data_IF_280877063665
#
_entry.id   IF_280877063665
#
_cell.length_a   1.000
_cell.length_b   1.000
_cell.length_c   1.000
_cell.angle_alpha   90.00
_cell.angle_beta   90.00
_cell.angle_gamma   90.00
#
_symmetry.space_group_name_H-M   'P 1'
#
loop_
_entity.id
_entity.type
_entity.pdbx_description
1 polymer ?
#
# COMPACT_ATOMS: atom_id res chain seq x y z
N UNK A 1 8.81 13.16 6.17
CA UNK A 1 9.11 11.77 6.53
C UNK A 1 10.49 11.35 6.22
N UNK A 2 11.43 10.40 6.67
CA UNK A 2 12.80 10.41 6.79
C UNK A 2 12.57 8.65 6.88
N UNK A 3 13.38 7.79 5.42
CA UNK A 3 13.03 6.60 5.19
C UNK A 3 14.08 6.47 4.70
N UNK A 4 15.05 5.01 4.64
CA UNK A 4 15.57 4.47 4.11
C UNK A 4 14.82 3.98 2.79
N UNK A 5 13.68 3.57 2.90
CA UNK A 5 13.20 2.91 1.82
C UNK A 5 13.35 3.96 0.28
N UNK A 6 13.64 3.70 -0.35
CA UNK A 6 13.66 4.37 -2.23
C UNK A 6 12.91 4.41 -2.70
N UNK A 7 11.88 3.28 -2.56
CA UNK A 7 10.27 3.55 -3.44
C UNK A 7 9.76 3.83 -2.51
N UNK A 8 8.90 5.05 -3.10
CA UNK A 8 8.10 5.54 -2.09
C UNK A 8 6.81 6.26 -3.65
N UNK A 9 5.79 5.35 -3.57
CA UNK A 9 4.94 5.71 -4.42
C UNK A 9 3.71 6.42 -3.75
N UNK A 10 3.06 8.16 -4.73
CA UNK A 10 1.81 8.43 -4.10
C UNK A 10 0.58 7.11 -4.45
N UNK A 11 -0.11 7.16 -4.22
CA UNK A 11 -1.35 6.71 -4.44
C UNK A 11 -2.31 6.74 -3.13
N UNK A 12 -3.91 6.50 -3.88
CA UNK A 12 -5.12 6.57 -3.25
C UNK A 12 -5.80 4.94 -2.87
N UNK A 13 -6.17 5.23 -1.72
CA UNK A 13 -6.89 4.16 -0.91
C UNK A 13 -7.95 3.49 -1.81
N UNK A 14 -8.39 2.72 -2.83
CA UNK A 14 -9.52 2.08 -3.02
C UNK A 14 -10.43 1.37 -2.74
N UNK A 15 -10.14 0.48 -2.16
CA UNK A 15 -10.94 -0.47 -1.29
C UNK A 15 -9.77 -1.02 0.19
N UNK A 16 -10.81 -1.46 1.05
CA UNK A 16 -10.01 -2.18 2.32
C UNK A 16 -11.26 -3.01 2.73
N UNK A 17 -10.40 -4.10 2.42
CA UNK A 17 -10.95 -5.43 3.43
C UNK A 17 -10.79 -6.05 4.33
N UNK A 18 -11.13 -5.89 5.64
CA UNK A 18 -10.72 -6.01 6.82
C UNK A 18 -11.26 -7.80 7.19
N UNK A 19 -10.34 -8.44 7.78
CA UNK A 19 -10.26 -9.76 8.66
C UNK A 19 -10.48 -9.45 10.00
N UNK A 20 -10.10 -10.03 11.21
CA UNK A 20 -9.78 -10.25 12.44
C UNK A 20 -8.14 -9.04 12.68
N UNK A 21 -7.32 -9.85 12.01
CA UNK A 21 -5.94 -8.90 12.73
C UNK A 21 -5.65 -8.85 11.30
N UNK A 22 -5.63 -8.88 10.25
CA UNK A 22 -5.29 -8.66 8.81
C UNK A 22 -5.92 -7.65 7.81
N UNK A 23 -5.86 -6.29 7.15
CA UNK A 23 -6.37 -6.04 6.34
C UNK A 23 -5.71 -5.70 5.20
N UNK A 24 -6.76 -6.12 3.59
CA UNK A 24 -6.01 -5.97 2.80
C UNK A 24 -6.66 -4.43 2.32
N UNK A 25 -5.09 -3.84 1.66
CA UNK A 25 -5.79 -2.00 1.33
C UNK A 25 -5.15 -1.99 -0.23
N UNK A 26 -5.98 -1.95 -0.99
CA UNK A 26 -6.19 -1.83 -2.40
C UNK A 26 -5.59 -0.13 -2.84
N UNK A 27 -4.63 -0.29 -3.62
CA UNK A 27 -4.24 1.49 -3.64
C UNK A 27 -4.43 1.54 -5.25
N UNK A 28 -4.82 2.87 -5.85
CA UNK A 28 -4.76 2.94 -6.93
C UNK A 28 -3.25 4.04 -7.06
N UNK A 29 -2.58 3.30 -8.03
CA UNK A 29 -0.81 4.34 -8.12
C UNK A 29 -0.78 4.92 -9.56
N UNK A 30 -1.48 5.87 -9.58
CA UNK A 30 -1.55 6.94 -11.41
C UNK A 30 -2.34 5.73 -12.23
N UNK A 31 -2.99 4.67 -11.69
CA UNK A 31 -3.39 3.84 -12.72
C UNK A 31 -3.50 2.30 -12.30
N UNK A 32 -2.48 2.51 -11.62
CA UNK A 32 -1.51 0.99 -11.60
C UNK A 32 -1.87 0.69 -10.24
N UNK A 33 -2.53 -0.67 -9.92
CA UNK A 33 -3.26 -1.28 -8.83
C UNK A 33 -2.07 -1.64 -7.35
N UNK A 34 -1.76 -1.99 -7.02
CA UNK A 34 -0.86 -2.29 -5.55
C UNK A 34 -1.99 -2.93 -4.61
N UNK A 35 -1.65 -3.66 -3.56
CA UNK A 35 -2.25 -4.11 -2.94
C UNK A 35 -1.29 -4.40 -1.72
N UNK A 36 -1.79 -3.76 -0.86
CA UNK A 36 -0.84 -3.92 1.24
C UNK A 36 -1.39 -4.49 1.86
N UNK A 37 -0.85 -5.71 2.66
CA UNK A 37 -1.35 -6.55 3.54
C UNK A 37 -0.67 -5.80 4.50
N UNK A 38 -1.98 -5.47 5.60
CA UNK A 38 -1.42 -4.34 6.94
C UNK A 38 -2.35 -5.11 8.06
N UNK A 39 -1.99 -4.64 9.17
CA UNK A 39 -2.84 -4.81 10.56
C UNK A 39 -4.26 -4.36 10.57
N UNK A 40 -4.88 -4.38 10.96
CA UNK A 40 -6.21 -3.44 10.99
C UNK A 40 -6.16 -2.78 12.10
N UNK A 41 -4.65 -3.19 13.67
CA UNK A 41 -4.39 -2.00 14.41
C UNK A 41 -3.93 -0.92 13.10
N UNK A 42 -3.25 -0.91 12.51
CA UNK A 42 -2.26 -0.09 11.45
C UNK A 42 -3.36 1.07 10.52
N UNK A 43 -4.52 0.11 9.99
CA UNK A 43 -5.61 1.03 9.41
C UNK A 43 -5.94 1.84 10.07
N UNK A 44 -6.27 1.60 11.70
CA UNK A 44 -7.25 2.38 12.82
C UNK A 44 -5.79 3.65 12.72
N UNK A 45 -4.98 3.28 13.33
CA UNK A 45 -3.79 4.24 13.45
C UNK A 45 -3.36 5.43 12.34
N UNK A 46 -3.70 4.91 10.78
CA UNK A 46 -3.31 5.48 10.16
C UNK A 46 -4.38 6.44 9.63
N UNK A 47 -5.56 6.55 9.87
CA UNK A 47 -6.71 6.98 9.66
C UNK A 47 -7.61 6.35 8.04
N UNK A 48 -6.99 4.97 7.64
CA UNK A 48 -7.57 4.90 6.59
C UNK A 48 -8.96 4.61 5.80
N UNK A 49 -9.35 5.04 4.94
CA UNK A 49 -10.81 4.77 4.34
C UNK A 49 -10.54 5.23 3.05
N UNK A 50 -11.85 5.30 2.30
CA UNK A 50 -11.68 4.84 0.75
C UNK A 50 -11.46 6.31 0.40
N UNK A 51 -10.84 6.55 -0.56
CA UNK A 51 -10.43 7.81 -1.01
C UNK A 51 -8.80 8.66 -0.30
N UNK A 52 -8.46 7.89 0.81
CA UNK A 52 -7.51 8.44 1.46
C UNK A 52 -6.22 8.44 0.77
N UNK A 53 -5.54 9.72 1.01
CA UNK A 53 -4.28 9.89 -0.07
C UNK A 53 -3.01 9.53 0.94
N UNK A 54 -2.30 8.60 0.07
CA UNK A 54 -1.02 7.74 0.62
C UNK A 54 0.29 7.73 0.33
N UNK A 55 1.34 7.17 0.78
CA UNK A 55 2.53 6.49 0.06
C UNK A 55 2.73 5.82 0.38
N UNK A 56 2.71 4.68 -0.84
CA UNK A 56 2.93 3.29 -0.78
C UNK A 56 5.02 2.63 -0.30
N UNK A 57 5.12 2.67 0.48
CA UNK A 57 6.79 2.58 0.68
C UNK A 57 6.83 1.10 0.25
N UNK A 58 7.93 0.60 -0.97
CA UNK A 58 8.72 -0.69 -1.01
C UNK A 58 9.48 -0.67 -0.93
N UNK A 59 10.11 -2.09 -0.11
CA UNK A 59 11.87 -2.05 0.46
C UNK A 59 12.70 -2.29 -0.94
N UNK A 60 13.31 -1.69 -1.48
CA UNK A 60 14.14 -2.23 -3.05
C UNK A 60 14.12 -3.70 -2.78
N UNK A 61 14.92 -4.43 -1.74
CA UNK A 61 15.23 -5.71 -1.89
C UNK A 61 13.72 -6.65 -2.08
N UNK A 62 12.60 -6.06 -1.92
CA UNK A 62 11.50 -6.78 -1.89
C UNK A 62 10.63 -6.39 -3.32
N UNK A 63 11.18 -6.03 -4.03
CA UNK A 63 10.54 -5.82 -6.08
C UNK A 63 10.90 -6.60 -6.73
N UNK A 64 10.34 -7.48 -7.39
CA UNK A 64 10.64 -8.52 -8.18
C UNK A 64 10.91 -7.89 -9.78
N UNK A 65 11.11 -8.31 -10.72
CA UNK A 65 10.83 -8.27 -11.80
C UNK A 65 10.99 -8.84 -12.86
N UNK A 66 10.13 -8.41 -14.01
CA UNK A 66 9.25 -9.93 -15.20
C UNK A 66 9.40 -9.40 -16.10
N UNK A 67 9.89 -10.10 -17.22
CA UNK A 67 9.48 -9.34 -18.70
C UNK A 67 8.57 -10.36 -19.31
N UNK A 68 8.54 -9.88 -20.71
CA UNK A 68 7.35 -10.63 -21.07
C UNK A 68 8.59 -11.60 -22.14
N UNK A 69 8.21 -12.45 -22.67
CA UNK A 69 9.26 -13.30 -23.66
C UNK A 69 8.29 -13.42 -25.49
#
# INVERSE_FOLDING_TARGET
>A
MRLSARNQVPARVTSITSGEAIANVELDANGQRIVASITVEAVRELGLSQGSEVTAIVKASDVMIAVDD
#
